data_IF_557271811492
#
_entry.id   IF_557271811492
#
_cell.length_a   1.000
_cell.length_b   1.000
_cell.length_c   1.000
_cell.angle_alpha   90.00
_cell.angle_beta   90.00
_cell.angle_gamma   90.00
#
_symmetry.space_group_name_H-M   'P 1'
#
loop_
_entity.id
_entity.type
_entity.pdbx_description
1 polymer ?
#
# COMPACT_ATOMS: atom_id res chain seq x y z
N UNK A 1 3.97 -8.13 2.21
CA UNK A 1 5.37 -7.98 2.69
C UNK A 1 5.99 -6.56 2.57
N UNK A 2 5.90 -5.87 1.40
CA UNK A 2 6.41 -4.48 1.18
C UNK A 2 5.40 -3.77 0.22
N UNK A 3 4.40 -3.09 0.80
CA UNK A 3 3.30 -2.41 0.05
C UNK A 3 3.70 -0.96 -0.35
N UNK A 4 3.15 -0.46 -1.48
CA UNK A 4 3.22 0.96 -1.91
C UNK A 4 1.75 1.35 -2.24
N UNK A 5 1.16 2.34 -1.52
CA UNK A 5 -0.19 2.88 -1.85
C UNK A 5 -0.19 4.43 -1.92
N UNK A 6 -0.41 4.97 -3.14
CA UNK A 6 -0.30 6.43 -3.42
C UNK A 6 -1.75 6.98 -3.38
N UNK A 7 -2.11 7.57 -2.21
CA UNK A 7 -3.45 8.21 -1.98
C UNK A 7 -3.16 9.75 -2.13
N UNK A 9 -0.97 13.20 -3.31
CA UNK A 9 0.51 13.35 -3.29
C UNK A 9 1.15 12.78 -1.98
N UNK A 10 0.77 11.53 -1.55
CA UNK A 10 1.25 10.92 -0.28
C UNK A 10 1.36 9.40 -0.61
N UNK A 11 2.61 8.99 -0.90
CA UNK A 11 2.99 7.61 -1.31
C UNK A 11 3.27 6.84 0.01
N UNK A 12 2.35 5.94 0.43
CA UNK A 12 2.46 5.24 1.75
C UNK A 12 3.22 3.91 1.52
N UNK A 13 4.56 3.99 1.67
CA UNK A 13 5.48 2.82 1.49
C UNK A 13 5.87 2.35 2.92
N UNK A 14 5.76 1.03 3.15
CA UNK A 14 6.10 0.41 4.45
C UNK A 14 5.88 -1.14 4.51
N UNK A 15 6.43 -2.02 5.45
CA UNK A 15 6.13 -3.47 5.45
C UNK A 15 4.80 -3.82 6.17
N UNK A 16 4.14 -4.90 5.68
CA UNK A 16 2.92 -5.48 6.30
C UNK A 16 1.66 -4.71 5.85
N UNK A 17 0.85 -5.32 4.95
CA UNK A 17 -0.26 -4.64 4.23
C UNK A 17 -1.49 -4.38 5.19
N UNK A 18 -1.91 -3.14 5.70
CA UNK A 18 -2.93 -3.01 6.78
C UNK A 18 -4.39 -2.92 6.22
N UNK A 19 -4.77 -1.80 5.57
CA UNK A 19 -6.11 -1.56 4.97
C UNK A 19 -6.02 -1.95 3.47
N UNK A 20 -7.10 -2.60 2.98
CA UNK A 20 -7.23 -3.04 1.55
C UNK A 20 -8.69 -2.66 1.06
N UNK A 21 -8.89 -1.35 1.07
CA UNK A 21 -10.18 -0.67 0.76
C UNK A 21 -10.57 -0.71 -0.76
N UNK A 22 -11.86 -0.62 -1.27
CA UNK A 22 -12.20 -0.93 -2.69
C UNK A 22 -11.78 0.20 -3.66
N UNK A 24 -7.63 0.56 -4.43
CA UNK A 24 -6.16 0.78 -4.37
C UNK A 24 -5.58 -0.14 -5.51
N UNK A 25 -4.57 0.44 -6.16
CA UNK A 25 -3.63 -0.28 -7.04
C UNK A 25 -2.42 -0.66 -6.12
N UNK A 26 -2.63 -1.74 -5.32
CA UNK A 26 -1.76 -2.11 -4.17
C UNK A 26 -0.57 -2.98 -4.63
N UNK A 27 0.61 -2.76 -4.02
CA UNK A 27 1.87 -3.52 -4.34
C UNK A 27 2.37 -4.37 -3.13
N UNK A 28 1.43 -5.17 -2.58
CA UNK A 28 1.60 -6.01 -1.39
C UNK A 28 2.71 -7.13 -1.46
N UNK A 29 2.75 -7.97 -2.53
CA UNK A 29 3.76 -9.04 -2.70
C UNK A 29 4.29 -8.91 -4.13
#
# INVERSE_FOLDING_TARGET
SKYEYTVXSYTFRGPGCPTVKPXISLRCE
#
